data_IF_832070984176
#
_entry.id   IF_832070984176
#
_cell.length_a   1.000
_cell.length_b   1.000
_cell.length_c   1.000
_cell.angle_alpha   90.00
_cell.angle_beta   90.00
_cell.angle_gamma   90.00
#
_symmetry.space_group_name_H-M   'P 1'
#
loop_
_entity.id
_entity.type
_entity.pdbx_description
1 polymer ?
#
# COMPACT_ATOMS: atom_id res chain seq x y z
N UNK A 1 17.76 -1.21 -10.41
CA UNK A 1 16.72 -1.21 -11.30
C UNK A 1 15.49 -1.75 -11.33
N UNK A 2 14.57 -1.61 -11.86
CA UNK A 2 12.64 -1.06 -11.97
C UNK A 2 12.66 -2.46 -12.60
N UNK A 3 11.22 -3.03 -11.85
CA UNK A 3 11.32 -4.30 -12.57
C UNK A 3 10.28 -4.20 -13.91
N UNK A 4 9.77 -2.44 -14.49
CA UNK A 4 9.49 -1.70 -15.42
C UNK A 4 10.84 -1.97 -16.48
N UNK A 5 11.86 -2.02 -16.21
CA UNK A 5 13.49 -1.73 -16.73
C UNK A 5 13.43 -3.23 -17.27
N UNK A 6 13.12 -4.24 -16.24
CA UNK A 6 13.45 -5.61 -16.29
C UNK A 6 12.43 -5.91 -17.76
N UNK A 7 11.63 -5.61 -17.70
CA UNK A 7 10.22 -5.98 -18.69
C UNK A 7 10.72 -5.57 -20.20
N UNK A 8 11.22 -4.45 -20.20
CA UNK A 8 11.66 -3.79 -21.04
C UNK A 8 12.87 -4.40 -22.15
N UNK A 9 13.82 -4.47 -20.70
CA UNK A 9 14.72 -5.22 -21.25
C UNK A 9 15.08 -6.56 -21.73
N UNK A 10 13.53 -7.18 -21.24
CA UNK A 10 13.12 -8.41 -21.72
C UNK A 10 12.48 -8.50 -23.04
N UNK A 11 11.94 -7.56 -23.13
CA UNK A 11 11.08 -7.21 -24.67
C UNK A 11 11.95 -6.99 -26.02
N UNK A 12 13.32 -5.58 -25.68
CA UNK A 12 13.96 -5.56 -26.29
C UNK A 12 14.95 -6.50 -26.95
N UNK A 13 15.45 -7.44 -25.80
CA UNK A 13 16.37 -8.87 -25.91
C UNK A 13 15.44 -9.42 -26.58
N UNK A 14 14.14 -9.78 -26.48
CA UNK A 14 13.48 -10.59 -27.51
C UNK A 14 13.30 -10.08 -29.12
N UNK A 15 12.97 -9.25 -29.23
CA UNK A 15 13.16 -8.59 -30.19
C UNK A 15 14.55 -8.39 -31.19
N UNK A 16 15.70 -8.03 -30.71
CA UNK A 16 17.21 -8.10 -30.85
C UNK A 16 17.39 -10.02 -31.12
N UNK A 17 17.31 -11.03 -30.82
CA UNK A 17 17.01 -12.27 -30.86
C UNK A 17 16.18 -12.73 -32.06
N UNK A 18 15.23 -11.87 -32.08
CA UNK A 18 14.13 -12.65 -33.39
C UNK A 18 14.90 -12.05 -34.59
N UNK A 19 15.75 -10.96 -34.23
CA UNK A 19 16.34 -10.52 -36.00
C UNK A 19 17.78 -11.36 -36.37
N UNK A 20 18.81 -11.57 -35.16
CA UNK A 20 19.81 -12.19 -35.61
C UNK A 20 19.82 -13.76 -35.76
N UNK A 21 18.40 -14.28 -34.72
CA UNK A 21 18.22 -15.86 -35.01
C UNK A 21 16.79 -16.11 -36.01
N UNK A 22 17.08 -14.72 -37.23
CA UNK A 22 15.83 -15.26 -37.84
C UNK A 22 15.57 -16.37 -38.84
N UNK A 23 16.71 -16.88 -38.98
CA UNK A 23 16.83 -18.66 -39.61
C UNK A 23 17.01 -19.74 -38.86
N UNK A 24 17.47 -19.55 -37.70
CA UNK A 24 17.56 -20.66 -36.63
C UNK A 24 16.49 -20.21 -35.44
N UNK A 25 15.57 -21.28 -35.97
CA UNK A 25 14.21 -21.38 -35.34
C UNK A 25 14.07 -21.72 -34.35
N UNK A 26 15.37 -23.21 -33.56
CA UNK A 26 15.62 -24.17 -32.61
C UNK A 26 16.14 -22.48 -31.28
N UNK A 27 16.63 -21.94 -31.78
CA UNK A 27 17.28 -21.08 -30.78
C UNK A 27 15.77 -20.13 -30.65
N UNK A 28 15.33 -19.32 -31.60
CA UNK A 28 13.97 -18.56 -31.22
C UNK A 28 12.95 -19.62 -30.10
N UNK A 29 12.76 -20.82 -30.36
CA UNK A 29 11.43 -21.40 -29.68
C UNK A 29 12.32 -21.23 -28.30
N UNK A 30 13.91 -21.72 -28.30
CA UNK A 30 14.36 -21.85 -26.80
C UNK A 30 14.13 -20.50 -25.62
N UNK A 31 14.83 -19.54 -26.61
CA UNK A 31 14.63 -17.94 -25.94
C UNK A 31 13.00 -17.92 -25.95
N UNK A 32 12.37 -17.65 -26.67
CA UNK A 32 10.81 -18.00 -25.83
C UNK A 32 10.25 -18.51 -24.96
N UNK A 33 10.50 -19.96 -24.78
CA UNK A 33 10.14 -20.53 -23.87
C UNK A 33 11.00 -20.13 -22.16
N UNK A 34 12.01 -19.85 -22.63
CA UNK A 34 13.08 -19.18 -21.15
C UNK A 34 12.14 -17.36 -20.44
N UNK A 35 12.33 -16.76 -21.69
CA UNK A 35 11.86 -15.52 -21.54
C UNK A 35 10.11 -15.63 -21.42
N UNK A 36 9.53 -16.60 -21.97
CA UNK A 36 8.49 -16.22 -22.13
C UNK A 36 7.38 -17.14 -20.90
N UNK A 37 7.57 -17.74 -20.31
CA UNK A 37 7.32 -19.10 -19.18
C UNK A 37 8.37 -18.48 -17.80
N UNK A 38 9.72 -18.85 -18.10
CA UNK A 38 10.30 -18.85 -16.77
C UNK A 38 10.71 -17.57 -16.33
N UNK A 39 10.94 -16.41 -17.07
CA UNK A 39 11.48 -15.09 -16.60
C UNK A 39 10.21 -14.10 -16.38
N UNK A 40 9.39 -14.32 -17.21
CA UNK A 40 8.13 -13.16 -17.20
C UNK A 40 7.06 -13.78 -15.35
N UNK A 41 7.08 -15.19 -15.96
CA UNK A 41 6.05 -15.62 -14.67
C UNK A 41 6.65 -15.79 -13.45
N UNK A 42 8.18 -15.62 -13.13
CA UNK A 42 9.32 -15.29 -11.74
C UNK A 42 9.13 -13.60 -11.71
N UNK A 43 8.83 -12.95 -12.67
CA UNK A 43 8.86 -11.51 -12.27
C UNK A 43 7.36 -11.37 -11.96
N UNK A 44 6.00 -11.79 -12.93
CA UNK A 44 5.39 -11.90 -12.27
C UNK A 44 4.26 -12.23 -10.82
N UNK A 45 5.05 -13.60 -10.36
CA UNK A 45 5.20 -13.96 -9.25
C UNK A 45 5.67 -13.15 -7.72
N UNK A 46 7.03 -12.27 -8.31
CA UNK A 46 7.38 -11.45 -7.62
C UNK A 46 6.68 -10.18 -7.26
N UNK A 47 5.85 -9.62 -8.52
CA UNK A 47 5.10 -8.69 -8.60
C UNK A 47 3.99 -8.95 -7.59
N UNK A 48 3.15 -10.18 -7.35
CA UNK A 48 2.04 -10.47 -7.07
C UNK A 48 2.54 -10.57 -5.35
N UNK A 49 3.61 -11.29 -4.74
CA UNK A 49 3.79 -11.67 -3.50
C UNK A 49 4.08 -10.05 -2.83
N UNK A 50 4.65 -8.71 -3.96
CA UNK A 50 4.95 -7.59 -3.59
C UNK A 50 3.68 -6.73 -3.51
N UNK A 51 2.67 -7.03 -4.08
CA UNK A 51 1.64 -6.28 -3.74
C UNK A 51 0.74 -6.76 -3.13
N UNK A 52 0.85 -8.01 -2.44
CA UNK A 52 0.20 -8.73 -0.88
C UNK A 52 1.05 -7.86 0.09
N UNK A 53 2.27 -7.81 0.04
CA UNK A 53 3.06 -7.01 1.25
C UNK A 53 2.89 -5.78 1.53
N UNK A 54 2.47 -5.20 0.24
CA UNK A 54 1.84 -3.77 0.11
C UNK A 54 0.68 -3.40 0.79
N UNK A 55 -0.03 -4.34 0.08
CA UNK A 55 -2.07 -4.62 1.01
C UNK A 55 -1.83 -4.88 2.90
N UNK A 56 -0.84 -5.99 2.27
CA UNK A 56 -1.12 -5.98 4.30
C UNK A 56 -0.07 -4.95 5.13
N UNK A 57 0.76 -4.35 4.42
CA UNK A 57 1.21 -3.57 5.62
C UNK A 57 0.72 -1.85 5.46
N UNK A 58 0.09 -1.78 4.64
CA UNK A 58 -1.15 -0.54 4.45
C UNK A 58 -2.12 -0.95 5.06
N UNK A 59 -2.41 -1.65 5.06
CA UNK A 59 -4.42 -2.53 5.92
C UNK A 59 -3.63 -1.89 7.24
N UNK A 60 -2.28 -3.02 7.94
CA UNK A 60 -1.67 -2.33 9.11
C UNK A 60 -1.66 -1.33 9.60
N UNK A 61 -1.77 -0.12 8.57
CA UNK A 61 -1.34 1.26 8.75
C UNK A 61 -2.16 1.74 9.50
N UNK A 62 -3.38 1.92 8.50
CA UNK A 62 -4.64 1.70 8.26
C UNK A 62 -5.55 1.48 9.35
N UNK A 63 -5.45 0.35 9.96
CA UNK A 63 -6.68 -0.26 10.73
C UNK A 63 -5.45 0.16 12.30
N UNK A 64 -4.13 0.67 12.15
CA UNK A 64 -3.90 1.51 13.69
C UNK A 64 -3.93 2.29 13.83
N UNK A 65 -4.70 3.17 12.65
CA UNK A 65 -4.44 4.72 12.74
C UNK A 65 -5.95 4.95 12.67
N UNK A 66 -7.05 4.06 12.34
CA UNK A 66 -8.32 4.21 12.67
C UNK A 66 -8.83 3.59 14.41
N UNK A 67 -8.44 2.50 14.74
CA UNK A 67 -8.19 2.21 15.89
C UNK A 67 -7.81 3.24 16.73
N UNK A 68 -6.64 3.65 16.48
CA UNK A 68 -6.52 5.04 17.29
C UNK A 68 -7.14 6.01 17.83
N UNK A 69 -7.96 6.28 16.06
CA UNK A 69 -8.63 7.70 16.57
C UNK A 69 -10.20 7.47 16.93
N UNK A 70 -10.31 5.81 16.82
CA UNK A 70 -11.99 5.35 17.28
C UNK A 70 -11.30 5.54 19.26
N UNK A 71 -10.04 5.19 19.01
CA UNK A 71 -9.84 5.32 21.09
C UNK A 71 -9.99 6.50 21.32
N UNK A 72 -9.64 7.43 20.47
CA UNK A 72 -9.76 8.60 21.08
C UNK A 72 -10.96 9.52 21.13
N UNK A 73 -11.87 8.94 19.92
CA UNK A 73 -12.94 9.79 20.15
C UNK A 73 -13.94 8.90 21.44
N UNK A 74 -13.87 7.73 21.90
CA UNK A 74 -14.36 7.64 22.68
C UNK A 74 -13.44 8.03 24.00
N UNK A 75 -12.72 8.43 24.38
CA UNK A 75 -12.20 8.87 25.41
C UNK A 75 -12.82 10.05 25.79
N UNK A 76 -12.81 11.31 24.36
CA UNK A 76 -13.57 12.38 23.92
C UNK A 76 -14.88 12.22 25.15
N UNK A 77 -15.42 11.73 24.11
CA UNK A 77 -17.25 11.32 24.24
C UNK A 77 -17.28 11.03 25.91
N UNK A 78 -16.44 10.24 26.34
CA UNK A 78 -16.15 9.73 28.23
C UNK A 78 -16.52 11.14 28.81
N UNK A 79 -15.02 12.33 28.27
CA UNK A 79 -14.32 12.97 29.20
C UNK A 79 -15.64 14.47 29.31
N UNK A 80 -16.12 14.58 27.48
CA UNK A 80 -17.19 15.31 27.61
C UNK A 80 -18.22 15.06 28.40
N UNK A 81 -18.89 13.89 28.52
CA UNK A 81 -19.83 13.31 29.70
C UNK A 81 -19.81 13.49 30.91
N UNK A 82 -18.82 13.70 31.25
CA UNK A 82 -17.84 14.39 32.49
C UNK A 82 -17.91 15.80 32.91
N UNK A 83 -18.47 16.93 31.98
CA UNK A 83 -18.31 17.80 31.90
C UNK A 83 -16.49 18.72 32.01
N UNK A 84 -15.70 17.82 31.73
CA UNK A 84 -14.92 18.46 31.61
C UNK A 84 -14.19 19.65 29.84
N UNK A 85 -13.41 20.38 30.53
CA UNK A 85 -13.07 21.18 29.48
C UNK A 85 -11.92 21.14 28.17
N UNK A 86 -12.46 21.58 27.32
CA UNK A 86 -11.36 21.24 26.13
C UNK A 86 -10.07 20.74 26.42
N UNK A 87 -9.73 21.76 27.02
CA UNK A 87 -8.24 22.34 27.36
C UNK A 87 -7.36 21.53 28.54
N UNK A 88 -8.54 21.16 29.39
CA UNK A 88 -7.92 19.59 30.02
C UNK A 88 -8.04 18.22 29.35
N UNK A 89 -8.81 18.00 28.42
CA UNK A 89 -9.16 16.49 27.16
C UNK A 89 -8.02 16.83 27.02
N UNK A 90 -7.20 18.11 26.65
CA UNK A 90 -6.22 17.80 25.78
C UNK A 90 -4.91 17.26 25.99
N UNK A 91 -4.67 18.05 27.73
CA UNK A 91 -3.67 17.62 28.25
C UNK A 91 -4.09 15.90 28.97
N UNK A 92 -5.05 16.02 29.28
CA UNK A 92 -5.51 14.21 29.76
C UNK A 92 -4.74 13.46 28.57
N UNK A 93 -5.38 13.55 27.43
CA UNK A 93 -4.66 12.70 26.36
C UNK A 93 -3.27 13.47 25.49
N UNK A 94 -2.94 13.77 25.73
CA UNK A 94 -1.64 14.03 25.69
C UNK A 94 -1.46 14.67 23.77
N UNK A 95 -2.60 15.34 23.50
CA UNK A 95 -2.56 16.07 22.52
C UNK A 95 -3.30 17.42 21.88
N UNK A 96 -2.86 17.64 20.88
CA UNK A 96 -3.39 19.68 20.82
C UNK A 96 -5.13 19.66 21.24
N UNK A 97 -5.51 21.42 21.61
CA UNK A 97 -6.62 21.16 20.92
C UNK A 97 -7.44 21.17 19.74
N UNK A 98 -6.95 22.22 19.24
CA UNK A 98 -6.90 22.01 17.77
C UNK A 98 -7.30 20.13 17.09
N UNK A 99 -6.60 19.37 17.60
CA UNK A 99 -6.97 17.91 17.06
C UNK A 99 -8.44 17.20 18.12
N UNK A 100 -8.46 17.49 19.72
CA UNK A 100 -9.49 17.48 20.14
C UNK A 100 -10.97 17.98 19.44
N UNK A 101 -10.80 19.38 18.79
CA UNK A 101 -12.04 19.59 18.28
C UNK A 101 -12.21 19.71 16.75
N UNK A 102 -11.11 19.02 15.87
CA UNK A 102 -11.30 18.36 14.76
C UNK A 102 -12.37 16.93 15.31
N UNK A 103 -11.64 16.33 16.54
CA UNK A 103 -12.09 14.67 16.77
C UNK A 103 -13.62 15.20 17.62
N UNK A 104 -13.74 16.06 17.79
CA UNK A 104 -15.42 16.23 18.25
C UNK A 104 -16.32 16.92 17.29
N UNK A 105 -15.68 17.26 16.34
CA UNK A 105 -16.52 17.95 14.71
C UNK A 105 -16.93 16.53 13.94
N UNK A 106 -16.06 15.43 14.08
CA UNK A 106 -16.40 14.03 13.61
C UNK A 106 -17.36 13.52 14.25
N UNK A 107 -17.29 13.49 15.72
CA UNK A 107 -18.07 12.89 16.44
C UNK A 107 -19.58 13.10 16.16
N UNK A 108 -20.01 14.62 16.13
CA UNK A 108 -20.93 15.43 15.50
C UNK A 108 -21.73 15.03 14.63
N UNK A 109 -20.62 14.88 13.82
CA UNK A 109 -21.19 14.41 12.23
C UNK A 109 -21.34 13.22 11.85
N UNK A 110 -20.92 12.37 12.74
CA UNK A 110 -21.24 10.89 12.89
C UNK A 110 -22.59 10.54 13.23
N UNK A 111 -22.92 11.32 13.90
CA UNK A 111 -24.34 11.48 14.89
C UNK A 111 -25.58 12.13 13.96
N UNK A 112 -25.30 12.42 12.75
CA UNK A 112 -26.39 13.21 12.10
C UNK A 112 -26.74 12.25 11.17
#
# INVERSE_FOLDING_TARGET
MTELESRIIVELSKKVVDNIAKKYEKIRRGVDVIMGGKVIETEAKKMYIRGIKIGEENGRIEGRNEGRSEGLKDQIKKKLAKGKDIAQIADEIEESEDTVLELIKQIEAEKK
#
